data_IF_910732602274
#
_entry.id   IF_910732602274
#
_cell.length_a   1.000
_cell.length_b   1.000
_cell.length_c   1.000
_cell.angle_alpha   90.00
_cell.angle_beta   90.00
_cell.angle_gamma   90.00
#
_symmetry.space_group_name_H-M   'P 1'
#
loop_
_entity.id
_entity.type
_entity.pdbx_description
1 polymer ?
#
# COMPACT_ATOMS: atom_id res chain seq x y z
N UNK A 1 0.18 22.80 18.25
CA UNK A 1 0.33 23.55 18.96
C UNK A 1 1.59 22.98 19.96
N UNK A 2 2.95 22.87 19.75
CA UNK A 2 4.23 22.74 20.79
C UNK A 2 4.31 24.09 21.93
N UNK A 3 4.41 23.54 22.99
CA UNK A 3 5.00 24.86 24.02
C UNK A 3 5.48 26.08 23.47
N UNK A 4 6.16 25.54 22.96
CA UNK A 4 7.35 26.81 22.21
C UNK A 4 6.71 27.65 21.67
N UNK A 5 5.79 27.97 20.85
CA UNK A 5 4.76 28.79 19.67
C UNK A 5 4.56 27.85 18.53
N UNK A 6 4.57 28.51 17.47
CA UNK A 6 3.63 28.12 16.11
C UNK A 6 4.92 28.06 15.13
N UNK A 7 5.45 27.03 14.39
CA UNK A 7 5.80 26.67 13.59
C UNK A 7 5.87 25.84 12.27
N UNK A 8 5.53 27.08 11.59
CA UNK A 8 5.44 26.86 10.07
C UNK A 8 6.38 26.20 9.30
N UNK A 9 6.10 24.67 8.56
CA UNK A 9 7.84 23.93 8.10
C UNK A 9 7.69 24.58 6.27
N UNK A 10 8.60 24.90 6.15
CA UNK A 10 9.19 25.28 5.01
C UNK A 10 9.35 24.69 3.48
N UNK A 11 9.79 23.20 3.93
CA UNK A 11 9.57 21.55 3.25
C UNK A 11 8.42 21.25 3.28
N UNK A 12 7.76 20.53 2.50
CA UNK A 12 6.50 19.52 2.26
C UNK A 12 6.84 18.54 3.81
N UNK A 13 5.70 18.80 4.52
CA UNK A 13 5.27 17.72 5.64
C UNK A 13 5.36 16.33 5.43
N UNK A 14 5.63 15.35 6.44
CA UNK A 14 5.54 14.20 6.30
C UNK A 14 4.52 13.71 7.06
N UNK A 15 3.51 12.77 6.87
CA UNK A 15 2.20 12.88 6.86
C UNK A 15 1.03 13.08 6.72
N UNK A 16 0.96 14.26 6.01
CA UNK A 16 -0.02 14.80 4.78
C UNK A 16 -1.10 14.10 4.00
N UNK A 17 -1.89 13.88 4.04
CA UNK A 17 -2.70 13.01 2.74
C UNK A 17 -2.05 13.65 1.54
N UNK A 18 -1.86 14.79 1.00
CA UNK A 18 -1.79 15.39 0.14
C UNK A 18 0.02 15.39 -0.85
N UNK A 19 0.72 15.25 0.59
CA UNK A 19 2.48 14.87 0.26
C UNK A 19 2.86 13.92 -0.82
N UNK A 20 2.55 12.90 -0.28
CA UNK A 20 2.61 12.10 -1.58
C UNK A 20 2.28 12.10 -3.14
N UNK A 21 1.26 12.82 -3.22
CA UNK A 21 0.83 13.10 -4.55
C UNK A 21 1.76 14.17 -5.21
N UNK A 22 1.80 15.75 -4.23
CA UNK A 22 2.57 16.33 -4.45
C UNK A 22 3.79 15.94 -4.77
N UNK A 23 4.53 14.89 -4.09
CA UNK A 23 6.07 14.52 -4.00
C UNK A 23 6.71 13.86 -5.77
N UNK A 24 5.07 12.75 -5.87
CA UNK A 24 5.33 11.84 -7.16
C UNK A 24 5.49 13.38 -8.36
N UNK A 25 4.22 14.14 -8.26
CA UNK A 25 3.94 15.46 -9.59
C UNK A 25 5.40 15.60 -9.61
N UNK A 26 6.15 16.68 -8.75
CA UNK A 26 7.70 16.78 -8.57
C UNK A 26 8.66 15.57 -9.34
N UNK A 27 8.43 14.43 -8.82
CA UNK A 27 9.27 13.36 -9.19
C UNK A 27 9.15 12.94 -10.90
N UNK A 28 8.05 13.48 -11.39
CA UNK A 28 7.24 12.76 -12.99
C UNK A 28 7.81 14.04 -13.64
N UNK A 29 7.78 15.67 -13.03
CA UNK A 29 7.96 16.57 -13.81
C UNK A 29 9.42 16.85 -14.05
N UNK A 30 10.16 16.58 -13.10
CA UNK A 30 11.61 15.79 -12.80
C UNK A 30 12.32 15.44 -14.22
N UNK A 31 12.17 13.84 -14.13
CA UNK A 31 12.48 12.46 -14.60
C UNK A 31 11.57 12.27 -15.94
N UNK A 32 10.54 13.46 -16.28
CA UNK A 32 9.89 13.23 -17.67
C UNK A 32 10.41 12.84 -18.75
N UNK A 33 11.81 13.11 -19.24
CA UNK A 33 12.66 12.66 -20.25
C UNK A 33 13.02 11.27 -20.58
N UNK A 34 13.64 10.94 -18.90
CA UNK A 34 13.52 9.73 -19.24
C UNK A 34 12.50 8.62 -18.48
N UNK A 35 11.51 8.88 -18.18
CA UNK A 35 10.51 8.26 -18.34
C UNK A 35 9.77 7.81 -19.63
N UNK A 36 9.55 9.26 -20.66
CA UNK A 36 8.81 8.80 -21.77
C UNK A 36 9.93 7.77 -22.99
N UNK A 37 11.62 7.50 -22.19
CA UNK A 37 12.08 6.47 -23.38
C UNK A 37 12.29 5.18 -22.29
N UNK A 38 11.05 5.08 -21.11
CA UNK A 38 10.69 3.63 -20.54
C UNK A 38 12.52 3.39 -20.11
N UNK A 39 13.24 4.15 -19.59
CA UNK A 39 14.40 4.22 -19.17
C UNK A 39 14.76 3.87 -17.44
N UNK A 40 13.23 4.55 -16.75
CA UNK A 40 13.15 4.60 -15.34
C UNK A 40 11.76 4.48 -15.06
N UNK A 41 11.43 3.82 -14.13
CA UNK A 41 10.01 3.51 -13.32
C UNK A 41 9.89 3.60 -12.28
N UNK A 42 9.27 5.06 -11.79
CA UNK A 42 8.99 5.56 -10.89
C UNK A 42 7.82 5.47 -9.75
N UNK A 43 8.09 4.85 -8.48
CA UNK A 43 7.28 5.22 -7.77
C UNK A 43 7.45 5.77 -6.19
N UNK A 44 6.56 6.72 -6.01
CA UNK A 44 6.78 7.46 -4.54
C UNK A 44 7.93 7.98 -4.24
N UNK A 45 8.96 7.07 -3.41
CA UNK A 45 10.03 7.31 -3.26
C UNK A 45 11.16 6.64 -4.04
N UNK A 46 10.65 5.39 -4.53
CA UNK A 46 11.54 4.43 -5.06
C UNK A 46 11.79 4.71 -6.34
N UNK A 47 13.45 4.23 -6.88
CA UNK A 47 13.77 4.60 -8.69
C UNK A 47 14.05 3.23 -9.21
N UNK A 48 13.69 2.62 -9.81
CA UNK A 48 13.84 1.72 -10.45
C UNK A 48 14.60 1.81 -12.27
N UNK A 49 15.80 1.93 -12.46
CA UNK A 49 16.22 2.47 -13.55
C UNK A 49 16.65 1.34 -14.85
N UNK A 50 16.72 1.40 -15.91
CA UNK A 50 17.40 0.57 -16.69
C UNK A 50 19.27 0.73 -17.04
N UNK A 51 20.10 -0.08 -17.03
CA UNK A 51 21.14 0.05 -17.57
C UNK A 51 21.56 -0.61 -18.93
N UNK A 52 22.09 0.37 -19.54
CA UNK A 52 22.65 -0.18 -20.45
C UNK A 52 23.41 -0.65 -21.20
N UNK A 53 24.29 -1.85 -20.13
CA UNK A 53 25.08 -2.73 -20.29
C UNK A 53 25.48 -3.50 -18.95
N UNK A 54 25.65 -4.81 -19.22
CA UNK A 54 25.76 -5.75 -18.47
C UNK A 54 26.51 -5.38 -17.06
N UNK A 55 27.57 -4.23 -17.13
CA UNK A 55 28.80 -4.01 -16.62
C UNK A 55 28.06 -3.05 -15.09
N UNK A 56 26.94 -2.61 -15.64
CA UNK A 56 26.25 -1.63 -15.03
C UNK A 56 24.91 -2.40 -14.29
N UNK A 57 24.44 -3.72 -14.25
CA UNK A 57 23.53 -4.21 -13.71
C UNK A 57 23.63 -4.17 -11.98
N UNK A 58 22.73 -4.13 -11.34
CA UNK A 58 22.37 -5.09 -10.33
C UNK A 58 21.91 -6.43 -10.53
N UNK A 59 22.57 -7.06 -9.60
CA UNK A 59 22.42 -8.59 -9.80
C UNK A 59 20.95 -8.85 -9.31
N UNK A 60 20.95 -8.04 -8.58
CA UNK A 60 19.34 -8.12 -7.70
C UNK A 60 19.19 -6.44 -7.53
N UNK A 61 17.88 -6.08 -8.06
CA UNK A 61 17.32 -5.25 -7.14
C UNK A 61 16.04 -5.23 -6.16
N UNK A 62 16.08 -4.66 -5.33
CA UNK A 62 14.52 -4.35 -4.34
C UNK A 62 13.90 -3.24 -4.99
N UNK A 63 12.94 -3.68 -5.77
CA UNK A 63 11.40 -2.20 -5.85
C UNK A 63 10.38 -2.49 -5.77
N UNK A 64 9.86 -1.65 -4.60
CA UNK A 64 7.81 -1.22 -4.26
C UNK A 64 8.05 -3.06 -3.28
N UNK A 65 9.07 -3.30 -2.92
CA UNK A 65 8.37 -4.96 -2.07
C UNK A 65 8.85 -6.22 -3.03
N UNK A 66 9.43 -5.97 -4.29
CA UNK A 66 9.82 -7.33 -4.70
C UNK A 66 11.12 -7.10 -4.97
N UNK A 67 11.47 -8.43 -5.45
CA UNK A 67 12.84 -8.59 -5.65
C UNK A 67 13.09 -8.79 -7.33
N UNK A 68 14.17 -8.03 -8.21
CA UNK A 68 13.93 -7.94 -9.62
C UNK A 68 15.17 -8.65 -9.89
N UNK A 69 15.31 -10.02 -10.48
CA UNK A 69 16.76 -10.83 -10.74
C UNK A 69 16.99 -10.94 -12.18
N UNK A 70 17.54 -11.47 -12.99
CA UNK A 70 17.82 -11.07 -14.27
C UNK A 70 16.96 -12.56 -14.64
N UNK A 71 15.15 -12.40 -15.34
CA UNK A 71 14.11 -13.17 -15.72
C UNK A 71 13.29 -13.88 -14.67
N UNK A 72 13.63 -13.52 -13.44
CA UNK A 72 12.56 -13.81 -12.37
C UNK A 72 12.41 -12.51 -11.57
N UNK A 73 11.02 -12.07 -11.18
CA UNK A 73 10.72 -11.27 -10.05
C UNK A 73 10.27 -12.15 -8.96
N UNK A 74 10.50 -11.74 -7.48
CA UNK A 74 10.08 -12.00 -6.55
C UNK A 74 9.45 -11.92 -5.33
N UNK A 75 8.65 -12.24 -4.58
CA UNK A 75 8.92 -11.03 -3.29
C UNK A 75 9.33 -10.91 -2.20
N UNK A 76 9.89 -9.84 -1.76
CA UNK A 76 10.83 -10.06 -0.93
C UNK A 76 10.41 -10.72 0.00
N UNK A 77 11.26 -12.01 0.75
CA UNK A 77 11.21 -12.73 1.94
C UNK A 77 10.25 -12.05 3.17
N UNK A 78 11.16 -10.87 3.59
CA UNK A 78 10.93 -9.77 4.79
C UNK A 78 9.71 -9.08 5.03
N UNK A 79 9.11 -8.93 3.56
CA UNK A 79 7.89 -8.71 3.21
C UNK A 79 6.60 -9.88 3.74
N UNK A 80 6.90 -10.91 3.32
CA UNK A 80 6.37 -12.10 3.85
C UNK A 80 6.18 -12.83 5.14
N UNK A 81 7.47 -12.51 5.44
CA UNK A 81 7.83 -12.75 7.05
C UNK A 81 6.99 -11.39 7.37
N UNK A 82 7.03 -10.62 7.18
CA UNK A 82 6.30 -9.33 8.01
C UNK A 82 4.10 -9.63 7.94
N UNK A 83 4.07 -10.39 6.70
CA UNK A 83 2.38 -10.64 7.04
C UNK A 83 2.09 -12.08 7.21
N UNK A 84 3.03 -12.91 7.63
CA UNK A 84 2.77 -14.37 8.32
C UNK A 84 2.96 -13.70 9.78
N UNK A 85 3.63 -12.91 10.56
CA UNK A 85 3.47 -12.59 11.66
C UNK A 85 2.35 -11.45 12.08
N UNK A 86 1.65 -10.79 10.90
CA UNK A 86 0.75 -10.12 11.40
C UNK A 86 -0.61 -10.74 12.42
N UNK A 87 -0.96 -9.71 13.50
CA UNK A 87 -1.89 -10.45 14.21
C UNK A 87 -3.04 -10.60 13.47
N UNK A 88 -4.04 -11.41 14.06
CA UNK A 88 -5.37 -11.44 13.73
C UNK A 88 -6.18 -10.49 13.17
N UNK A 89 -6.80 -10.33 12.35
CA UNK A 89 -7.17 -8.52 11.97
C UNK A 89 -8.73 -8.88 13.28
N UNK A 90 -8.69 -7.79 13.70
CA UNK A 90 -9.66 -7.48 14.79
C UNK A 90 -11.21 -6.58 14.71
N UNK A 91 -10.77 -6.02 13.59
CA UNK A 91 -11.36 -5.06 12.49
C UNK A 91 -11.61 -5.21 10.89
N UNK A 92 -12.84 -4.79 10.41
CA UNK A 92 -12.93 -4.79 9.39
C UNK A 92 -12.14 -4.24 8.67
N UNK A 93 -11.50 -2.67 9.26
CA UNK A 93 -10.64 -2.41 8.49
C UNK A 93 -9.09 -2.87 8.29
N UNK A 94 -8.77 -3.89 9.05
CA UNK A 94 -8.08 -5.04 8.91
C UNK A 94 -7.47 -6.00 7.95
N UNK A 95 -9.17 -5.94 7.39
CA UNK A 95 -9.04 -7.43 6.31
C UNK A 95 -8.68 -6.74 4.46
N UNK A 96 -8.69 -5.22 4.49
CA UNK A 96 -8.89 -5.08 3.53
C UNK A 96 -7.14 -4.79 2.71
N UNK A 97 -6.36 -4.67 3.53
CA UNK A 97 -4.51 -5.10 2.95
C UNK A 97 -4.16 -6.20 2.24
N UNK A 98 -4.58 -7.32 2.82
CA UNK A 98 -4.20 -8.70 2.63
C UNK A 98 -4.93 -8.95 0.87
N UNK A 99 -5.90 -8.07 0.33
CA UNK A 99 -7.07 -8.85 -0.66
C UNK A 99 -6.00 -8.15 -2.07
N UNK A 100 -4.77 -7.97 -1.75
CA UNK A 100 -4.54 -7.55 -3.22
C UNK A 100 -3.16 -8.76 -3.21
N UNK A 101 -2.75 -9.35 -2.60
CA UNK A 101 -1.73 -10.35 -2.19
C UNK A 101 -2.22 -12.26 -2.50
N UNK A 102 -3.66 -12.02 -2.25
CA UNK A 102 -4.25 -13.51 -2.52
C UNK A 102 -4.65 -13.66 -3.73
N UNK A 103 -4.54 -14.56 -4.67
CA UNK A 103 -4.95 -15.36 -5.76
C UNK A 103 -6.32 -15.55 -5.51
N UNK A 104 -6.84 -15.36 -6.41
CA UNK A 104 -8.61 -15.26 -6.10
C UNK A 104 -9.33 -15.08 -4.95
N UNK A 105 -8.64 -14.07 -4.56
CA UNK A 105 -8.92 -13.56 -3.06
C UNK A 105 -10.76 -13.28 -3.16
N UNK A 106 -11.07 -12.59 -4.32
CA UNK A 106 -12.63 -12.19 -3.97
C UNK A 106 -13.62 -13.83 -4.32
N UNK A 107 -13.00 -14.93 -4.40
CA UNK A 107 -13.76 -15.70 -4.30
C UNK A 107 -13.73 -15.99 -2.75
N UNK A 108 -12.50 -16.45 -2.31
CA UNK A 108 -12.28 -16.20 -0.52
C UNK A 108 -13.12 -15.50 0.12
N UNK A 109 -12.89 -14.04 -0.34
CA UNK A 109 -13.88 -13.01 0.43
C UNK A 109 -15.55 -12.73 0.44
N UNK A 110 -15.55 -13.52 -1.01
CA UNK A 110 -16.78 -13.35 -1.55
C UNK A 110 -18.01 -13.51 -0.03
N UNK A 111 -17.78 -14.81 0.75
CA UNK A 111 -19.15 -14.96 1.61
C UNK A 111 -18.59 -13.82 3.33
N UNK A 112 -17.74 -12.94 3.01
CA UNK A 112 -17.08 -12.24 4.11
C UNK A 112 -18.09 -10.74 3.47
N UNK A 113 -17.65 -10.38 2.24
CA UNK A 113 -18.28 -9.60 1.39
C UNK A 113 -19.84 -9.45 1.39
N UNK A 114 -20.35 -10.43 1.26
CA UNK A 114 -21.94 -11.31 1.62
C UNK A 114 -22.62 -10.14 2.56
N UNK A 115 -21.69 -11.34 3.78
CA UNK A 115 -22.29 -11.25 4.92
C UNK A 115 -22.34 -9.56 5.68
N UNK A 116 -21.47 -8.50 5.40
CA UNK A 116 -20.85 -7.46 5.33
C UNK A 116 -21.79 -6.38 4.92
N UNK A 117 -22.44 -6.74 3.48
CA UNK A 117 -23.25 -6.68 2.80
C UNK A 117 -24.85 -6.60 3.75
N UNK A 118 -24.62 -7.45 3.74
CA UNK A 118 -26.43 -8.25 5.12
C UNK A 118 -26.04 -7.64 5.98
N UNK A 119 -25.04 -7.19 6.71
CA UNK A 119 -25.22 -6.50 7.88
C UNK A 119 -25.40 -4.80 8.02
N UNK A 120 -25.41 -4.30 6.38
CA UNK A 120 -24.92 -3.19 6.15
C UNK A 120 -26.60 -2.47 5.45
N UNK A 121 -27.69 -3.59 5.64
CA UNK A 121 -28.78 -3.52 5.02
C UNK A 121 -29.59 -2.66 6.15
N UNK A 122 -29.86 -1.41 6.16
CA UNK A 122 -30.82 -0.38 6.83
C UNK A 122 -29.85 0.35 7.68
N UNK A 123 -28.57 0.44 7.55
CA UNK A 123 -27.46 1.56 8.03
C UNK A 123 -27.47 2.91 7.07
N UNK A 124 -27.58 3.92 7.75
CA UNK A 124 -27.65 5.30 7.09
C UNK A 124 -26.50 5.90 6.42
N UNK A 125 -25.34 5.16 6.42
CA UNK A 125 -23.71 5.76 6.13
C UNK A 125 -22.69 4.31 6.29
N UNK A 126 -21.87 4.36 5.20
CA UNK A 126 -20.84 3.22 4.62
C UNK A 126 -19.40 4.08 5.60
N UNK A 127 -19.34 5.05 6.46
CA UNK A 127 -18.63 5.91 7.17
C UNK A 127 -17.23 4.77 7.94
N UNK A 128 -15.59 5.26 7.32
CA UNK A 128 -14.89 4.39 8.31
C UNK A 128 -15.24 4.03 9.65
N UNK A 129 -15.65 5.47 10.68
CA UNK A 129 -15.61 5.02 12.15
C UNK A 129 -17.07 4.16 12.23
N UNK A 130 -17.96 3.75 11.79
CA UNK A 130 -18.81 2.87 11.86
C UNK A 130 -18.09 1.59 11.66
N UNK A 131 -17.14 1.12 10.53
CA UNK A 131 -16.30 0.40 10.73
C UNK A 131 -15.25 -0.07 11.29
N UNK A 132 -14.93 0.77 11.81
CA UNK A 132 -13.76 0.62 13.20
C UNK A 132 -14.93 0.18 14.66
N UNK A 133 -15.97 0.44 14.75
CA UNK A 133 -17.05 -0.07 15.94
C UNK A 133 -17.20 -1.60 15.84
N UNK A 134 -17.36 -2.10 14.54
CA UNK A 134 -18.07 -3.07 14.19
C UNK A 134 -16.64 -4.65 14.78
N UNK A 135 -16.76 -5.64 15.78
CA UNK A 135 -16.05 -6.59 15.61
C UNK A 135 -15.90 -7.55 14.81
N UNK A 136 -15.06 -8.08 13.98
CA UNK A 136 -14.89 -8.99 13.26
C UNK A 136 -15.45 -10.18 13.32
N UNK A 137 -15.34 -10.33 14.83
CA UNK A 137 -16.21 -11.43 15.52
C UNK A 137 -17.43 -11.43 16.56
N UNK A 138 -18.19 -11.19 15.73
CA UNK A 138 -19.39 -10.60 16.81
C UNK A 138 -20.17 -11.80 17.17
N UNK A 139 -20.18 -12.65 18.15
CA UNK A 139 -21.38 -13.88 18.29
C UNK A 139 -22.08 -13.51 17.30
N UNK A 140 -22.06 -14.69 16.35
CA UNK A 140 -22.66 -16.02 15.48
C UNK A 140 -23.45 -16.93 17.09
N UNK A 141 -23.74 -16.35 17.99
CA UNK A 141 -24.40 -17.87 18.89
C UNK A 141 -25.90 -17.08 18.60
N UNK A 142 -27.27 -17.93 18.34
CA UNK A 142 -28.55 -18.20 18.06
C UNK A 142 -28.87 -18.59 19.92
#
# INVERSE_FOLDING_TARGET
LTPLGIVTPLRLPHGNMNSVFAFQQGKETIFRPLLSQFQLLIWVDDLLAHAPSADNYLTEAKYCGRLYSSGTVRHDPARLESLIVMPSPSTAADLTWISSHIPDFERHVRPLRDLLQNLMQGQGSRSKAIFASYPCFGRLVG
#
